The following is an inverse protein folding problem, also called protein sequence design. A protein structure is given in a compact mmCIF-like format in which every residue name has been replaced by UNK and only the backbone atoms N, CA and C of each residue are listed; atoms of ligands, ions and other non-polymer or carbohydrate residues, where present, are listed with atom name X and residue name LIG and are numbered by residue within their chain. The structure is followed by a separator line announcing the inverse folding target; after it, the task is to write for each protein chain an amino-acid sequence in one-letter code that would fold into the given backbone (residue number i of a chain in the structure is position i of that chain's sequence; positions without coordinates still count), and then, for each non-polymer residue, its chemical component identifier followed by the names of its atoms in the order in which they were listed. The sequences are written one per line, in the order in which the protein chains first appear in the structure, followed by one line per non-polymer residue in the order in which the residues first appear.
data_IF_159836516136
#
_entry.id   IF_159836516136
#
_cell.length_a   1.000
_cell.length_b   1.000
_cell.length_c   1.000
_cell.angle_alpha   90.00
_cell.angle_beta   90.00
_cell.angle_gamma   90.00
#
_symmetry.space_group_name_H-M   'P 1'
#
loop_
_entity.id
_entity.type
_entity.pdbx_description
1 polymer ?
#
# COMPACT_ATOMS: atom_id res chain seq x y z
N UNK A 1 -17.71 22.52 6.69
CA UNK A 1 -17.78 20.81 6.62
C UNK A 1 -16.46 20.82 5.80
N UNK A 2 -15.04 20.62 6.54
CA UNK A 2 -14.26 20.11 6.07
C UNK A 2 -13.82 18.63 5.02
N UNK A 3 -14.17 18.36 4.07
CA UNK A 3 -13.71 17.69 2.87
C UNK A 3 -12.46 17.26 3.36
N UNK A 4 -13.00 16.09 3.98
CA UNK A 4 -11.89 15.33 3.84
C UNK A 4 -11.59 14.58 2.44
N UNK A 5 -10.81 14.72 1.98
CA UNK A 5 -10.31 14.53 0.79
C UNK A 5 -9.95 13.03 1.31
N UNK A 6 -10.41 11.73 0.59
CA UNK A 6 -10.10 10.88 1.02
C UNK A 6 -8.94 9.57 0.70
N UNK A 7 -7.66 10.65 1.32
CA UNK A 7 -6.81 10.12 1.35
C UNK A 7 -6.39 8.78 2.19
N UNK A 8 -6.38 7.61 2.06
CA UNK A 8 -6.36 6.56 2.79
C UNK A 8 -4.62 6.05 3.19
N UNK A 9 -4.77 6.23 4.44
CA UNK A 9 -3.18 5.85 5.50
C UNK A 9 -2.89 4.32 4.91
N UNK A 10 -1.91 3.51 4.06
CA UNK A 10 -1.21 2.73 3.86
C UNK A 10 0.08 2.40 4.17
N UNK A 11 0.44 1.14 4.21
CA UNK A 11 1.61 0.48 4.21
C UNK A 11 1.99 0.69 2.43
N UNK A 12 3.07 0.99 1.86
CA UNK A 12 3.71 0.76 0.64
C UNK A 12 5.49 0.31 0.49
N UNK A 13 5.66 -0.38 -0.55
CA UNK A 13 6.81 -1.04 -0.75
C UNK A 13 8.21 -0.54 -1.68
N UNK A 14 9.15 0.29 -1.83
CA UNK A 14 9.29 0.60 -2.89
C UNK A 14 10.19 -0.98 -3.94
N UNK A 15 9.19 -0.92 -5.31
CA UNK A 15 9.74 -2.31 -5.83
C UNK A 15 11.69 -2.31 -6.36
N UNK A 16 12.22 -1.37 -6.00
CA UNK A 16 13.43 -1.10 -6.75
C UNK A 16 14.18 -2.21 -5.50
N UNK A 17 13.93 -1.88 -3.81
CA UNK A 17 14.95 -2.38 -3.23
C UNK A 17 14.40 -2.88 -1.64
N UNK A 18 12.86 -3.05 -2.46
CA UNK A 18 11.82 -4.00 -1.32
C UNK A 18 11.94 -2.97 0.35
N UNK A 19 12.28 -1.36 0.41
CA UNK A 19 12.28 -0.36 1.52
C UNK A 19 10.68 0.03 1.57
N UNK A 20 10.43 -0.24 2.99
CA UNK A 20 8.88 -0.02 3.36
C UNK A 20 8.86 1.12 4.24
N UNK A 21 7.60 1.46 3.38
CA UNK A 21 6.98 2.85 3.87
C UNK A 21 5.87 3.39 4.16
N UNK A 22 5.48 3.89 5.08
CA UNK A 22 4.05 4.43 5.49
C UNK A 22 3.59 6.00 4.60
N UNK A 23 2.41 5.58 3.83
CA UNK A 23 2.36 6.31 2.82
C UNK A 23 0.61 6.55 2.79
N UNK A 24 0.00 7.83 2.44
CA UNK A 24 -1.22 8.01 1.77
C UNK A 24 -0.91 7.58 0.05
N UNK A 25 -2.24 7.08 0.02
CA UNK A 25 -2.52 6.43 -1.33
C UNK A 25 -3.96 7.67 -1.69
N UNK A 26 -3.87 8.52 -2.72
CA UNK A 26 -4.67 8.92 -3.15
C UNK A 26 -5.92 8.78 -3.95
N UNK A 27 -6.94 9.25 -4.12
CA UNK A 27 -8.47 8.68 -4.40
C UNK A 27 -7.82 8.37 -6.18
N UNK A 28 -6.75 8.79 -6.90
CA UNK A 28 -6.35 8.65 -8.71
C UNK A 28 -5.44 7.24 -8.16
N UNK A 29 -5.24 6.82 -6.81
CA UNK A 29 -4.08 5.88 -6.91
C UNK A 29 -2.51 6.11 -6.84
N UNK A 30 -2.38 7.91 -7.01
CA UNK A 30 -1.01 7.53 -6.76
C UNK A 30 -0.55 7.24 -4.97
N UNK A 31 0.55 7.13 -4.71
CA UNK A 31 1.01 6.92 -3.68
C UNK A 31 2.48 7.76 -3.36
N UNK A 32 2.09 8.35 -1.98
CA UNK A 32 3.29 9.03 -1.26
C UNK A 32 3.52 8.79 -0.31
N UNK A 33 5.00 8.73 0.26
CA UNK A 33 5.82 8.25 1.05
C UNK A 33 5.51 9.45 2.12
N UNK A 34 5.11 9.55 3.75
CA UNK A 34 4.69 10.31 4.49
C UNK A 34 6.02 10.44 5.91
N UNK A 35 6.47 12.24 5.20
CA UNK A 35 7.98 11.95 6.61
C UNK A 35 9.33 12.29 5.86
N UNK A 36 8.90 11.76 4.69
CA UNK A 36 10.61 11.35 3.66
C UNK A 36 9.71 12.26 2.11
N UNK A 37 11.44 11.92 1.57
CA UNK A 37 11.05 12.76 0.19
C UNK A 37 9.75 12.05 -1.14
N UNK A 38 9.30 12.22 -1.86
CA UNK A 38 8.82 11.19 -2.96
C UNK A 38 9.40 10.95 -3.94
N UNK A 39 11.06 10.28 -3.33
CA UNK A 39 11.42 9.00 -3.91
C UNK A 39 12.18 8.38 -2.19
N UNK A 40 12.07 7.38 -2.80
CA UNK A 40 13.06 6.15 -1.76
C UNK A 40 14.29 6.06 -1.67
N UNK A 41 15.03 6.14 -0.60
CA UNK A 41 16.34 6.45 -0.23
C UNK A 41 17.50 5.35 -1.31
N UNK A 42 16.75 4.72 -2.00
CA UNK A 42 17.30 4.13 -3.03
C UNK A 42 17.66 4.70 -4.26
N UNK A 43 16.84 6.06 -4.49
CA UNK A 43 16.96 7.25 -5.81
C UNK A 43 15.58 6.49 -6.79
N UNK A 44 15.08 5.54 -5.97
CA UNK A 44 13.74 5.01 -7.00
C UNK A 44 11.92 5.60 -6.65
N UNK A 45 11.24 5.94 -7.28
CA UNK A 45 10.31 5.99 -6.78
C UNK A 45 8.87 5.40 -6.89
N UNK A 46 9.22 4.03 -7.48
CA UNK A 46 8.05 3.02 -7.67
C UNK A 46 7.68 2.71 -6.36
N UNK A 47 6.49 2.78 -6.06
CA UNK A 47 6.32 2.27 -4.77
C UNK A 47 4.62 1.72 -5.09
N UNK A 48 4.85 0.26 -4.15
CA UNK A 48 3.28 -0.40 -4.26
C UNK A 48 3.00 -0.80 -3.04
N UNK A 49 1.52 -0.69 -3.26
CA UNK A 49 0.84 -0.99 -1.51
C UNK A 49 1.22 -2.48 -1.06
N UNK A 50 1.01 -2.75 0.37
CA UNK A 50 1.29 -4.00 0.74
C UNK A 50 -0.51 -4.15 1.00
N UNK A 51 -1.03 -5.03 0.35
CA UNK A 51 -1.99 -5.96 0.54
C UNK A 51 -2.06 -6.85 1.37
N UNK A 52 -2.84 -6.58 2.70
CA UNK A 52 -2.44 -7.98 3.66
C UNK A 52 -3.89 -8.93 3.27
N UNK A 53 -3.75 -9.72 2.50
CA UNK A 53 -4.90 -10.63 2.42
C UNK A 53 -6.16 -10.94 3.81
N UNK A 54 -6.71 -9.74 4.25
CA UNK A 54 -7.46 -9.84 5.12
C UNK A 54 -8.71 -10.94 4.55
N UNK A 55 -8.88 -11.51 5.10
CA UNK A 55 -9.66 -13.00 5.07
C UNK A 55 -9.50 -13.41 4.09
N UNK A 56 -8.35 -14.73 3.31
CA UNK A 56 -8.21 -16.00 2.75
C UNK A 56 -9.17 -16.85 3.75
N UNK A 57 -10.19 -16.60 4.48
CA UNK A 57 -10.94 -17.50 5.05
C UNK A 57 -10.44 -19.00 4.37
N UNK A 58 -10.40 -19.52 5.32
CA UNK A 58 -9.38 -20.95 5.46
C UNK A 58 -10.13 -21.76 4.01
N UNK A 59 -9.02 -21.91 3.26
CA UNK A 59 -9.81 -22.49 1.65
C UNK A 59 -10.52 -23.22 2.03
N UNK A 60 -11.83 -23.40 1.63
CA UNK A 60 -12.91 -24.12 1.54
C UNK A 60 -12.75 -25.49 1.17
N UNK A 61 -12.28 -26.58 2.65
CA UNK A 61 -11.91 -27.79 2.55
C UNK A 61 -12.59 -28.36 1.26
N UNK A 62 -12.43 -28.90 -0.11
CA UNK A 62 -13.70 -29.43 -0.78
C UNK A 62 -13.72 -30.86 0.02
N UNK A 63 -14.61 -30.83 0.29
CA UNK A 63 -15.01 -31.84 1.03
C UNK A 63 -16.48 -32.83 -0.69
N UNK A 64 -15.26 -33.42 -1.50
CA UNK A 64 -15.70 -33.85 -2.25
C UNK A 64 -15.80 -35.33 -2.43
N UNK A 65 -17.35 -36.33 -1.77
CA UNK A 65 -17.42 -37.18 -1.78
C UNK A 65 -17.04 -38.38 -1.81
#
# INVERSE_FOLDING_TARGET
MSSSESQSKIVAVCRACDSVYVSEQKPDGTIRPIGVSDECSCGDGDFHRVSIPDDAGPPAAQSSN
#
